data_IF_314954377505
#
_entry.id   IF_314954377505
#
_cell.length_a   1.000
_cell.length_b   1.000
_cell.length_c   1.000
_cell.angle_alpha   90.00
_cell.angle_beta   90.00
_cell.angle_gamma   90.00
#
_symmetry.space_group_name_H-M   'P 1'
#
loop_
_entity.id
_entity.type
_entity.pdbx_description
1 polymer ?
#
# COMPACT_ATOMS: atom_id res chain seq x y z
N UNK A 1 1.53 -17.21 -32.69
CA UNK A 1 1.72 -15.63 -31.96
C UNK A 1 2.16 -15.40 -31.16
N UNK A 2 2.55 -16.62 -30.22
CA UNK A 2 3.70 -16.10 -29.41
C UNK A 2 5.20 -15.96 -29.25
N UNK A 3 5.48 -15.60 -30.90
CA UNK A 3 6.99 -15.68 -30.85
C UNK A 3 7.05 -13.64 -31.02
N UNK A 4 5.96 -13.30 -31.15
CA UNK A 4 6.31 -11.44 -31.49
C UNK A 4 6.25 -11.15 -29.89
N UNK A 5 5.61 -11.54 -28.89
CA UNK A 5 5.45 -11.15 -27.76
C UNK A 5 7.13 -11.40 -26.76
N UNK A 6 7.48 -12.31 -26.93
CA UNK A 6 8.52 -12.55 -26.39
C UNK A 6 9.79 -11.88 -27.07
N UNK A 7 9.85 -11.57 -28.28
CA UNK A 7 11.14 -10.53 -29.00
C UNK A 7 10.86 -9.14 -28.49
N UNK A 8 9.72 -8.35 -28.22
CA UNK A 8 9.18 -7.54 -27.42
C UNK A 8 9.57 -7.49 -25.90
N UNK A 9 9.46 -8.64 -25.08
CA UNK A 9 9.86 -8.18 -23.69
C UNK A 9 11.56 -8.57 -23.79
N UNK A 10 12.27 -9.44 -24.65
CA UNK A 10 13.63 -9.46 -24.39
C UNK A 10 14.35 -7.60 -25.04
N UNK A 11 13.40 -7.23 -25.61
CA UNK A 11 14.00 -5.69 -26.26
C UNK A 11 13.44 -4.90 -25.17
N UNK A 12 12.71 -4.77 -23.72
CA UNK A 12 12.44 -4.06 -22.75
C UNK A 12 13.30 -4.08 -21.66
N UNK A 13 14.07 -5.81 -21.81
CA UNK A 13 15.21 -6.11 -20.92
C UNK A 13 16.65 -5.65 -21.19
N UNK A 14 17.00 -5.25 -22.73
CA UNK A 14 18.17 -4.94 -22.72
C UNK A 14 18.08 -3.19 -22.50
N UNK A 15 19.40 -2.49 -22.54
CA UNK A 15 19.59 -1.11 -22.05
C UNK A 15 19.58 -0.41 -23.48
N UNK A 16 19.09 -0.59 -24.32
CA UNK A 16 18.97 0.14 -25.66
C UNK A 16 18.09 1.57 -25.37
N UNK A 17 18.05 2.76 -26.01
CA UNK A 17 17.69 3.77 -26.19
C UNK A 17 16.14 3.54 -25.88
N UNK A 18 15.41 2.33 -27.14
CA UNK A 18 13.76 2.32 -26.69
C UNK A 18 13.42 1.61 -25.88
N UNK A 19 14.70 0.97 -25.52
CA UNK A 19 14.05 0.38 -24.00
C UNK A 19 13.80 0.85 -22.82
N UNK A 20 14.32 2.68 -22.61
CA UNK A 20 14.58 2.88 -21.49
C UNK A 20 13.37 3.96 -21.71
N UNK A 21 12.92 4.19 -23.37
CA UNK A 21 11.78 5.09 -23.40
C UNK A 21 10.50 4.36 -23.52
N UNK A 22 10.72 2.82 -23.33
CA UNK A 22 9.23 1.86 -23.06
C UNK A 22 9.24 1.82 -21.69
N UNK A 23 10.12 1.56 -20.75
CA UNK A 23 10.39 1.45 -19.55
C UNK A 23 9.31 2.91 -18.71
N UNK A 24 10.15 4.19 -19.60
CA UNK A 24 9.74 5.49 -18.93
C UNK A 24 7.68 5.34 -19.36
N UNK A 25 7.88 5.36 -20.77
CA UNK A 25 6.32 5.38 -21.08
C UNK A 25 5.59 4.70 -19.79
N UNK A 26 5.81 2.95 -19.44
CA UNK A 26 4.74 2.25 -18.90
C UNK A 26 5.04 2.62 -17.57
N UNK A 27 6.19 3.46 -16.72
CA UNK A 27 5.75 3.72 -15.33
C UNK A 27 4.83 5.01 -15.18
N UNK A 28 4.72 6.07 -16.44
CA UNK A 28 4.18 7.09 -16.72
C UNK A 28 2.27 6.67 -17.19
N UNK A 29 2.29 5.85 -17.40
CA UNK A 29 0.73 4.76 -17.98
C UNK A 29 0.27 4.47 -16.24
N UNK A 30 1.68 3.48 -15.67
CA UNK A 30 0.78 2.90 -14.71
C UNK A 30 1.00 4.36 -12.97
N UNK A 31 1.50 4.88 -13.35
CA UNK A 31 1.69 5.93 -12.08
C UNK A 31 2.77 5.49 -11.19
N UNK A 32 3.86 4.74 -11.67
CA UNK A 32 5.32 4.54 -11.13
C UNK A 32 6.02 5.82 -11.35
N UNK A 33 7.42 5.61 -10.78
CA UNK A 33 8.18 6.76 -10.84
C UNK A 33 9.47 6.84 -12.39
N UNK A 34 9.04 8.21 -12.64
CA UNK A 34 9.23 8.51 -14.33
C UNK A 34 10.47 8.47 -14.39
N UNK A 35 11.03 9.88 -13.38
CA UNK A 35 12.17 9.77 -12.94
C UNK A 35 13.43 9.27 -12.50
N UNK A 36 14.67 9.08 -13.10
CA UNK A 36 15.67 8.17 -12.69
C UNK A 36 16.04 9.09 -10.97
N UNK A 37 15.78 7.78 -10.08
CA UNK A 37 15.58 8.04 -8.78
C UNK A 37 16.65 7.29 -7.73
N UNK A 38 16.92 7.85 -7.05
CA UNK A 38 18.20 7.15 -6.35
C UNK A 38 17.63 6.15 -5.31
N UNK A 39 18.33 5.58 -4.86
CA UNK A 39 17.67 4.25 -3.36
C UNK A 39 17.27 4.68 -2.85
N UNK A 40 17.98 6.34 -2.24
CA UNK A 40 17.72 6.38 -0.72
C UNK A 40 16.62 7.10 -1.33
N UNK A 41 16.20 8.42 -2.19
CA UNK A 41 15.08 8.68 -2.42
C UNK A 41 14.29 7.84 -2.49
N UNK A 42 13.82 6.77 -2.92
CA UNK A 42 12.81 5.66 -3.02
C UNK A 42 12.51 4.85 -1.97
N UNK A 43 12.99 5.36 -0.90
CA UNK A 43 12.82 4.86 0.82
C UNK A 43 11.38 5.86 0.89
N UNK A 44 11.39 7.52 0.32
CA UNK A 44 10.01 8.23 0.51
C UNK A 44 8.83 7.52 0.00
N UNK A 45 8.62 6.91 -1.62
CA UNK A 45 7.72 6.34 -1.81
C UNK A 45 7.32 5.40 -1.10
N UNK A 46 8.37 4.21 -0.75
CA UNK A 46 7.78 2.97 -0.12
C UNK A 46 7.38 3.27 1.38
N UNK A 47 7.63 4.28 1.88
CA UNK A 47 7.18 4.92 3.10
C UNK A 47 5.33 5.78 3.35
N UNK A 48 5.26 6.23 2.15
CA UNK A 48 4.19 7.04 1.83
C UNK A 48 3.25 5.63 0.81
N UNK A 49 3.96 4.91 0.33
CA UNK A 49 2.97 3.84 -0.36
C UNK A 49 2.52 2.81 0.58
N UNK A 50 3.17 2.78 1.81
CA UNK A 50 2.37 1.76 3.14
C UNK A 50 1.62 2.32 4.04
N UNK A 51 0.48 1.74 4.98
CA UNK A 51 -0.42 2.60 5.57
C UNK A 51 0.85 2.83 7.08
N UNK A 52 0.76 4.28 7.51
CA UNK A 52 1.55 4.33 8.70
C UNK A 52 1.22 3.50 10.12
N UNK A 53 2.62 2.89 10.73
CA UNK A 53 2.22 1.44 11.97
C UNK A 53 1.00 2.61 12.90
N UNK A 54 0.61 3.57 13.03
CA UNK A 54 0.02 3.98 14.24
C UNK A 54 -1.40 4.22 13.79
N UNK A 55 -2.13 4.31 12.26
CA UNK A 55 -3.29 3.99 11.42
C UNK A 55 -3.00 2.88 11.62
N UNK A 56 -2.85 1.34 11.69
CA UNK A 56 -2.89 0.56 11.47
C UNK A 56 -3.76 -0.01 12.32
N UNK A 57 -5.29 -0.50 12.08
CA UNK A 57 -5.90 -0.96 13.65
C UNK A 57 -5.43 -1.88 14.30
N UNK A 58 -4.26 -2.75 13.98
CA UNK A 58 -4.18 -3.90 14.56
C UNK A 58 -3.32 -3.88 15.94
N UNK A 59 -2.70 -2.50 15.42
CA UNK A 59 -1.69 -1.53 16.53
C UNK A 59 -2.93 -0.47 17.46
N UNK A 60 -3.56 0.12 16.60
CA UNK A 60 -4.13 1.44 17.32
C UNK A 60 -5.42 0.70 18.28
N UNK A 61 -6.05 -0.18 17.53
CA UNK A 61 -7.64 -0.81 18.62
C UNK A 61 -6.27 -2.15 19.50
N UNK A 62 -5.40 -1.95 19.68
CA UNK A 62 -5.14 -3.71 20.47
C UNK A 62 -5.99 -3.93 21.51
N UNK A 63 -6.44 -2.47 22.21
CA UNK A 63 -7.29 -2.82 23.63
C UNK A 63 -8.65 -2.74 23.08
N UNK A 64 -9.99 -4.00 24.09
CA UNK A 64 -11.12 -3.34 23.51
C UNK A 64 -11.40 -1.42 24.41
N UNK A 65 -12.73 -1.48 23.71
CA UNK A 65 -12.93 -0.29 24.69
C UNK A 65 -13.74 -0.31 25.74
N UNK A 66 -12.99 -0.33 26.70
CA UNK A 66 -13.43 -1.03 28.30
C UNK A 66 -14.21 -0.06 28.92
N UNK A 67 -14.21 1.13 28.96
CA UNK A 67 -14.81 2.21 29.41
C UNK A 67 -16.52 2.19 28.71
N UNK A 68 -16.50 1.69 27.71
CA UNK A 68 -17.41 2.14 26.92
C UNK A 68 -18.51 0.75 27.33
N UNK A 69 -17.59 -0.54 27.07
CA UNK A 69 -18.55 -1.42 27.45
C UNK A 69 -18.75 -1.48 28.98
N UNK A 70 -18.22 -1.10 29.67
CA UNK A 70 -18.57 -0.74 30.98
C UNK A 70 -19.72 -0.08 31.43
N UNK A 71 -19.65 1.28 30.65
CA UNK A 71 -20.90 1.91 30.73
C UNK A 71 -22.13 1.42 30.43
N UNK A 72 -22.02 0.73 29.22
CA UNK A 72 -23.25 0.11 28.55
C UNK A 72 -24.06 -1.04 29.43
N UNK A 73 -22.61 -2.09 29.88
CA UNK A 73 -23.00 -3.20 30.95
C UNK A 73 -23.80 -2.57 32.30
N UNK A 74 -23.44 -1.18 32.65
CA UNK A 74 -23.47 -0.52 34.15
C UNK A 74 -25.64 -0.23 33.36
N UNK A 75 -25.67 0.62 32.67
CA UNK A 75 -26.67 1.04 32.17
C UNK A 75 -27.82 -0.07 31.86
N UNK A 76 -27.38 -0.95 31.46
CA UNK A 76 -28.17 -2.34 30.78
C UNK A 76 -28.69 -2.99 32.15
N UNK A 77 -27.99 -3.00 33.32
CA UNK A 77 -28.21 -3.69 34.50
C UNK A 77 -29.34 -2.69 35.56
N UNK A 78 -29.42 -1.32 35.65
CA UNK A 78 -30.15 -0.08 35.93
C UNK A 78 -31.47 -0.51 35.30
N UNK A 79 -31.38 -1.28 34.08
CA UNK A 79 -32.59 -1.72 33.55
C UNK A 79 -33.56 -2.77 33.38
N UNK A 80 -32.35 -3.77 34.40
CA UNK A 80 -32.98 -5.21 34.72
C UNK A 80 -32.70 -5.96 33.51
N UNK A 81 -32.04 -5.42 32.42
CA UNK A 81 -31.86 -6.78 31.00
C UNK A 81 -30.57 -6.95 31.33
N UNK A 82 -29.31 -6.60 31.82
CA UNK A 82 -28.18 -7.46 32.64
C UNK A 82 -28.02 -7.83 33.85
N UNK A 83 -27.21 -8.56 34.26
CA UNK A 83 -26.67 -9.21 35.44
C UNK A 83 -25.21 -9.38 35.85
#
# INVERSE_FOLDING_TARGET
MASRFYKYANIVKNDTSYARRMTRLSNSIFGEITRPTTSKSMKVVKILSIQPHDKNPMYTHWYPRHVETHQLTAKLREYGLYR
#
